data_IF_350954518549
#
_entry.id   IF_350954518549
#
_cell.length_a   1.000
_cell.length_b   1.000
_cell.length_c   1.000
_cell.angle_alpha   90.00
_cell.angle_beta   90.00
_cell.angle_gamma   90.00
#
_symmetry.space_group_name_H-M   'P 1'
#
loop_
_entity.id
_entity.type
_entity.pdbx_description
1 polymer ?
#
# COMPACT_ATOMS: atom_id res chain seq x y z
N UNK A 1 -42.96 11.83 13.60
CA UNK A 1 -42.81 11.87 15.23
C UNK A 1 -41.51 12.09 15.51
N UNK A 2 -41.24 13.11 16.71
CA UNK A 2 -39.89 12.93 16.76
C UNK A 2 -38.86 11.90 17.68
N UNK A 3 -37.72 12.04 16.93
CA UNK A 3 -37.02 11.03 17.32
C UNK A 3 -36.81 11.37 18.94
N UNK A 4 -36.03 10.05 19.67
CA UNK A 4 -36.24 10.37 21.24
C UNK A 4 -34.42 11.09 21.43
N UNK A 5 -34.05 11.64 22.31
CA UNK A 5 -32.85 12.04 22.53
C UNK A 5 -32.26 10.81 22.75
N UNK A 6 -31.00 10.84 21.84
CA UNK A 6 -29.91 9.69 22.32
C UNK A 6 -28.64 10.30 22.51
N UNK A 7 -28.04 10.19 23.73
CA UNK A 7 -26.60 10.13 24.42
C UNK A 7 -25.38 9.31 23.72
N UNK A 8 -24.84 10.06 22.77
CA UNK A 8 -23.60 8.74 22.08
C UNK A 8 -22.17 9.36 22.63
N UNK A 9 -21.49 8.21 23.25
CA UNK A 9 -20.41 8.46 24.03
C UNK A 9 -19.47 8.45 23.51
N UNK A 10 -18.59 8.55 23.10
CA UNK A 10 -17.31 8.60 22.08
C UNK A 10 -15.68 8.33 22.74
N UNK A 11 -15.00 6.81 22.52
CA UNK A 11 -14.54 7.05 23.18
C UNK A 11 -13.02 7.40 23.32
N UNK A 12 -11.61 7.75 23.83
CA UNK A 12 -10.89 7.72 23.49
C UNK A 12 -9.71 7.64 24.30
N UNK A 13 -7.99 7.14 23.62
CA UNK A 13 -8.12 6.99 22.21
C UNK A 13 -8.98 6.42 21.38
N UNK A 14 -8.80 7.36 20.12
CA UNK A 14 -9.76 5.77 19.34
C UNK A 14 -9.00 6.36 17.77
N UNK A 15 -9.01 5.96 16.80
CA UNK A 15 -8.20 6.24 15.39
C UNK A 15 -6.95 4.89 15.33
N UNK A 16 -6.04 5.60 14.17
CA UNK A 16 -5.53 4.88 14.08
C UNK A 16 -3.92 5.32 14.78
N UNK A 17 -3.06 3.95 15.03
CA UNK A 17 -2.32 3.43 15.74
C UNK A 17 -0.78 4.53 15.00
N UNK A 18 0.07 4.30 15.94
CA UNK A 18 1.49 4.99 15.00
C UNK A 18 2.07 3.48 13.85
N UNK A 19 1.47 2.59 14.45
CA UNK A 19 1.89 1.33 13.27
C UNK A 19 1.09 1.70 12.20
N UNK A 20 -0.10 2.15 11.89
CA UNK A 20 -0.93 2.15 10.65
C UNK A 20 -0.56 3.65 10.05
N UNK A 21 -0.60 4.50 10.50
CA UNK A 21 -0.03 5.83 10.05
C UNK A 21 1.35 5.57 9.36
N UNK A 22 2.25 4.97 10.08
CA UNK A 22 4.17 4.48 9.16
C UNK A 22 3.80 3.59 8.08
N UNK A 23 2.27 2.58 8.02
CA UNK A 23 2.35 1.91 6.69
C UNK A 23 1.84 2.26 5.42
N UNK A 24 0.91 3.41 6.25
CA UNK A 24 0.25 4.22 4.77
C UNK A 24 0.89 4.44 4.59
N UNK A 25 1.63 5.91 5.26
CA UNK A 25 2.94 6.99 4.51
C UNK A 25 4.00 6.26 3.72
N UNK A 26 4.82 4.79 4.24
CA UNK A 26 5.66 4.08 3.62
C UNK A 26 5.08 4.38 1.95
N UNK A 27 3.43 3.63 1.86
CA UNK A 27 3.08 3.41 0.59
C UNK A 27 3.10 5.02 -0.79
N UNK A 28 2.51 6.08 0.26
CA UNK A 28 2.46 7.10 -0.21
C UNK A 28 3.59 7.77 -0.51
N UNK A 29 4.91 8.00 -0.32
CA UNK A 29 6.28 8.29 -0.52
C UNK A 29 7.17 6.92 -1.20
N UNK A 30 6.46 5.85 -1.65
CA UNK A 30 6.88 5.38 -2.48
C UNK A 30 6.27 5.36 -3.97
N UNK A 31 4.81 5.85 -3.77
CA UNK A 31 4.09 6.16 -5.28
C UNK A 31 4.46 7.69 -5.15
N UNK A 32 5.23 8.82 -4.24
CA UNK A 32 5.79 9.78 -4.75
C UNK A 32 6.94 10.09 -5.38
N UNK A 33 8.05 8.65 -4.62
CA UNK A 33 9.22 8.46 -5.60
C UNK A 33 9.18 7.81 -6.69
N UNK A 34 8.63 6.70 -6.77
CA UNK A 34 8.48 5.99 -7.56
C UNK A 34 7.97 5.89 -9.21
N UNK A 35 6.26 6.61 -8.47
CA UNK A 35 5.47 6.61 -9.90
C UNK A 35 4.57 5.41 -9.67
N UNK A 36 3.13 5.37 -9.86
CA UNK A 36 2.24 4.33 -10.14
C UNK A 36 2.77 3.23 -11.27
N UNK A 37 2.31 1.94 -11.06
CA UNK A 37 1.92 1.36 -10.36
C UNK A 37 3.05 1.09 -9.44
N UNK A 38 2.81 0.98 -7.88
CA UNK A 38 3.49 0.53 -6.82
C UNK A 38 2.81 -1.17 -6.09
N UNK A 39 3.73 -1.94 -5.74
CA UNK A 39 3.04 -3.12 -5.53
C UNK A 39 3.15 -3.54 -4.51
N UNK A 40 2.21 -3.58 -3.12
CA UNK A 40 2.23 -4.16 -2.02
C UNK A 40 1.55 -5.77 -2.12
N UNK A 41 2.82 -5.90 -1.14
CA UNK A 41 1.90 -7.34 -0.44
C UNK A 41 0.96 -7.38 0.58
N UNK A 42 -0.23 -8.37 0.34
CA UNK A 42 -1.26 -8.04 1.43
C UNK A 42 -1.67 -6.38 1.57
N UNK A 43 -2.57 -7.06 1.92
CA UNK A 43 -3.31 -5.62 2.55
C UNK A 43 -2.59 -5.10 3.97
N UNK A 44 -2.25 -3.80 3.51
CA UNK A 44 -1.51 -3.08 4.87
C UNK A 44 -2.22 -2.83 5.98
N UNK A 45 -3.44 -2.68 6.08
CA UNK A 45 -4.98 -2.97 6.94
C UNK A 45 -5.56 -3.20 6.86
N UNK A 46 -6.20 -3.57 7.81
CA UNK A 46 -7.65 -4.13 7.31
C UNK A 46 -8.77 -3.13 7.40
N UNK A 47 -8.73 -2.23 6.76
CA UNK A 47 -9.42 -0.98 6.80
C UNK A 47 -9.69 -0.57 5.36
N UNK A 48 -11.30 -1.24 4.33
CA UNK A 48 -11.32 -0.62 3.28
C UNK A 48 -11.39 0.54 2.35
N UNK A 49 -11.47 1.65 3.46
CA UNK A 49 -11.26 3.23 2.89
C UNK A 49 -9.63 3.45 2.85
N UNK A 50 -9.03 2.67 3.30
CA UNK A 50 -6.90 2.73 2.74
C UNK A 50 -7.35 2.08 2.01
N UNK A 51 -7.52 0.96 1.30
CA UNK A 51 -7.19 0.32 0.78
C UNK A 51 -7.44 0.56 -0.59
N UNK A 52 -8.85 1.38 -0.60
CA UNK A 52 -9.69 2.13 -1.97
C UNK A 52 -8.89 3.81 -2.26
N UNK A 53 -8.20 4.07 -1.21
CA UNK A 53 -7.85 5.34 -1.43
C UNK A 53 -6.46 4.96 -2.22
N UNK A 54 -5.31 4.28 -1.53
CA UNK A 54 -4.13 4.17 -1.93
C UNK A 54 -4.62 3.06 -3.25
N UNK A 55 -5.10 2.47 -3.90
CA UNK A 55 -5.60 1.67 -5.00
C UNK A 55 -5.82 3.13 -5.76
N UNK A 56 -6.65 4.11 -5.60
CA UNK A 56 -6.70 5.08 -6.63
C UNK A 56 -5.53 6.15 -6.71
N UNK A 57 -4.21 6.08 -5.96
CA UNK A 57 -3.47 6.78 -5.88
C UNK A 57 -2.65 5.99 -7.16
N UNK A 58 -2.88 4.92 -7.04
CA UNK A 58 -1.94 3.62 -8.70
C UNK A 58 -0.99 2.80 -7.35
N UNK A 59 -1.55 2.73 -6.11
CA UNK A 59 -1.01 1.29 -5.30
C UNK A 59 -1.54 -0.46 -5.70
N UNK A 60 -0.87 -1.03 -6.00
CA UNK A 60 -1.95 -2.15 -6.20
C UNK A 60 -1.27 -3.62 -5.77
N UNK A 61 -2.24 -3.65 -4.34
CA UNK A 61 -2.51 -4.91 -3.97
C UNK A 61 -2.56 -6.01 -4.51
N UNK A 62 -1.55 -7.48 -3.69
CA UNK A 62 -1.34 -8.50 -4.52
C UNK A 62 -1.21 -9.60 -3.25
N UNK A 63 -1.63 -10.64 -3.54
CA UNK A 63 -1.70 -11.86 -2.30
C UNK A 63 0.02 -12.49 -2.22
N UNK A 64 0.74 -12.98 -3.76
CA UNK A 64 1.44 -13.52 -4.18
C UNK A 64 2.55 -12.83 -4.65
N UNK A 65 4.09 -12.60 -4.70
CA UNK A 65 5.35 -12.61 -5.10
C UNK A 65 5.36 -12.53 -6.60
N UNK A 66 4.74 -13.50 -7.11
CA UNK A 66 4.33 -14.44 -8.75
C UNK A 66 3.45 -13.07 -9.41
N UNK A 67 2.81 -12.58 -8.41
CA UNK A 67 1.51 -11.68 -9.34
C UNK A 67 2.04 -10.63 -9.98
N UNK A 68 3.57 -10.23 -9.31
CA UNK A 68 4.05 -8.73 -9.91
C UNK A 68 4.30 -8.91 -10.80
N UNK A 69 4.43 -8.57 -11.97
CA UNK A 69 5.24 -8.61 -13.57
C UNK A 69 6.53 -8.16 -12.86
N UNK A 70 7.57 -9.69 -13.24
CA UNK A 70 9.12 -9.87 -13.17
C UNK A 70 8.78 -8.76 -14.46
N UNK A 71 9.42 -7.59 -14.16
CA UNK A 71 9.67 -6.55 -15.92
C UNK A 71 11.03 -7.15 -15.94
N UNK A 72 10.37 -7.79 -17.58
CA UNK A 72 11.72 -8.46 -17.96
C UNK A 72 12.13 -7.06 -18.95
N UNK A 73 13.45 -7.28 -18.71
CA UNK A 73 14.61 -6.31 -19.62
C UNK A 73 14.22 -6.61 -21.09
N UNK A 74 13.22 -5.73 -21.57
CA UNK A 74 13.23 -5.28 -22.95
C UNK A 74 14.87 -4.48 -23.70
N UNK A 75 15.57 -3.86 -22.63
CA UNK A 75 16.93 -2.96 -23.39
C UNK A 75 18.03 -3.38 -22.09
N UNK A 76 18.60 -4.15 -22.26
CA UNK A 76 20.21 -4.09 -22.44
C UNK A 76 21.07 -5.59 -23.02
N UNK A 77 21.73 -5.15 -23.56
CA UNK A 77 22.75 -5.84 -24.83
C UNK A 77 23.93 -6.84 -23.55
N UNK A 78 24.35 -7.74 -24.33
CA UNK A 78 25.01 -9.02 -23.02
C UNK A 78 26.11 -8.52 -22.11
N UNK A 79 25.94 -7.39 -21.13
CA UNK A 79 26.96 -7.88 -20.16
C UNK A 79 26.27 -7.74 -19.01
N UNK A 80 26.84 -8.40 -17.96
CA UNK A 80 26.14 -9.27 -16.61
C UNK A 80 26.28 -7.88 -15.45
N UNK A 81 25.17 -7.60 -15.26
CA UNK A 81 25.37 -6.47 -13.88
C UNK A 81 24.45 -7.57 -12.70
N UNK A 82 24.69 -7.58 -11.62
CA UNK A 82 23.99 -8.43 -10.37
C UNK A 82 22.27 -8.70 -10.50
N UNK A 83 22.01 -9.23 -10.25
CA UNK A 83 20.41 -9.40 -9.90
C UNK A 83 19.74 -8.61 -8.71
N UNK A 84 19.63 -7.25 -9.35
CA UNK A 84 18.78 -6.53 -8.24
C UNK A 84 18.14 -5.16 -9.29
N UNK A 85 17.33 -6.27 -9.70
CA UNK A 85 15.83 -5.65 -10.50
C UNK A 85 14.87 -6.05 -9.75
N UNK A 86 14.44 -5.87 -8.39
CA UNK A 86 13.63 -6.33 -7.98
C UNK A 86 12.09 -5.35 -8.23
N UNK A 87 10.82 -6.19 -8.72
CA UNK A 87 10.00 -5.31 -9.11
C UNK A 87 9.86 -4.39 -7.85
N UNK A 88 9.45 -3.69 -7.70
CA UNK A 88 9.63 -2.06 -6.72
C UNK A 88 8.79 -2.56 -5.68
N UNK A 89 8.42 -3.76 -5.20
CA UNK A 89 8.36 -4.04 -3.54
C UNK A 89 8.64 -3.32 -2.02
N UNK A 90 7.43 -2.85 -1.55
CA UNK A 90 7.50 -2.45 -0.37
C UNK A 90 6.65 -3.42 0.08
N UNK A 91 7.68 -4.19 0.90
CA UNK A 91 7.87 -6.14 1.79
C UNK A 91 7.64 -4.58 3.14
N UNK A 92 6.63 -4.47 3.82
CA UNK A 92 6.50 -4.31 5.13
C UNK A 92 5.80 -5.42 5.92
N UNK A 93 7.32 -6.07 6.69
CA UNK A 93 7.10 -7.05 7.43
C UNK A 93 7.59 -6.62 9.05
#
# INVERSE_FOLDING_TARGET
MSKPSLHILLAAPRGFCAGVDRAIKIVELALERFGAPVYVRHEIVHNRHVVEELEGKGAVFVEELDEVPMMCRWCFPPMGFPRISLPKQIAVN
#
